data_IF_334496487228
#
_entry.id   IF_334496487228
#
_cell.length_a   1.000
_cell.length_b   1.000
_cell.length_c   1.000
_cell.angle_alpha   90.00
_cell.angle_beta   90.00
_cell.angle_gamma   90.00
#
_symmetry.space_group_name_H-M   'P 1'
#
loop_
_entity.id
_entity.type
_entity.pdbx_description
1 polymer ?
#
# COMPACT_ATOMS: atom_id res chain seq x y z
N UNK A 1 -10.03 1.63 55.60
CA UNK A 1 -9.04 1.36 55.07
C UNK A 1 -9.12 1.03 53.58
N UNK A 2 -8.07 2.39 53.19
CA UNK A 2 -8.18 2.24 51.54
C UNK A 2 -7.18 1.65 51.20
N UNK A 3 -7.73 0.66 49.55
CA UNK A 3 -6.01 0.76 48.70
C UNK A 3 -6.78 0.41 47.25
N UNK A 4 -6.80 1.78 47.08
CA UNK A 4 -6.76 2.03 45.48
C UNK A 4 -5.40 1.92 45.23
N UNK A 5 -5.44 0.81 44.82
CA UNK A 5 -4.06 0.53 43.68
C UNK A 5 -4.23 1.26 42.45
N UNK A 6 -4.21 2.22 41.95
CA UNK A 6 -4.28 2.56 39.99
C UNK A 6 -2.71 2.25 40.06
N UNK A 7 -3.41 1.09 39.18
CA UNK A 7 -2.27 0.91 38.05
C UNK A 7 -1.70 2.34 37.50
N UNK A 8 -0.29 2.58 37.96
CA UNK A 8 0.17 3.75 37.08
C UNK A 8 0.55 3.42 35.88
N UNK A 9 -0.46 3.73 34.61
CA UNK A 9 0.53 3.88 32.94
C UNK A 9 1.51 4.42 33.20
N UNK A 10 2.35 3.48 32.84
CA UNK A 10 4.00 3.96 32.28
C UNK A 10 3.69 4.88 31.26
N UNK A 11 3.74 5.65 31.47
CA UNK A 11 3.04 7.11 30.41
C UNK A 11 4.75 7.73 30.05
N UNK A 12 5.47 6.74 30.19
CA UNK A 12 7.10 7.18 29.21
C UNK A 12 7.10 6.38 28.43
N UNK A 13 7.06 4.72 28.51
CA UNK A 13 7.12 4.59 26.70
C UNK A 13 6.05 4.50 25.74
N UNK A 14 4.95 5.56 26.09
CA UNK A 14 3.67 5.80 25.27
C UNK A 14 4.18 6.68 24.63
N UNK A 15 4.97 7.65 25.43
CA UNK A 15 5.33 9.00 25.03
C UNK A 15 7.00 8.75 24.07
N UNK A 16 7.60 8.22 24.29
CA UNK A 16 8.50 8.16 23.73
C UNK A 16 8.00 7.47 21.98
N UNK A 17 7.13 6.72 21.80
CA UNK A 17 6.58 5.95 20.92
C UNK A 17 5.36 7.49 19.95
N UNK A 18 5.26 8.61 20.93
CA UNK A 18 4.37 9.86 20.09
C UNK A 18 5.52 10.96 20.07
N UNK A 19 6.59 10.70 20.53
CA UNK A 19 7.47 11.89 20.28
C UNK A 19 7.05 12.65 19.10
N UNK A 20 7.25 13.90 19.18
CA UNK A 20 6.88 14.66 17.90
C UNK A 20 7.80 13.73 16.66
N UNK A 21 7.01 13.64 15.65
CA UNK A 21 6.97 13.10 14.64
C UNK A 21 8.50 13.26 13.96
N UNK A 22 9.49 12.75 13.58
CA UNK A 22 10.66 13.25 12.73
C UNK A 22 10.84 12.16 11.66
N UNK A 23 10.93 13.11 10.27
CA UNK A 23 11.17 12.54 9.17
C UNK A 23 12.65 11.38 9.52
N UNK A 24 12.24 10.21 8.54
CA UNK A 24 13.74 9.47 8.76
C UNK A 24 13.83 8.42 10.07
N UNK A 25 13.49 9.19 11.73
CA UNK A 25 13.16 8.43 12.43
C UNK A 25 12.42 6.88 12.52
N UNK A 26 11.56 7.01 12.04
CA UNK A 26 10.36 5.51 12.39
C UNK A 26 9.80 5.35 11.04
N UNK A 27 10.74 5.89 9.78
CA UNK A 27 10.12 5.67 8.76
C UNK A 27 11.56 5.27 7.73
N UNK A 28 11.32 3.83 6.49
CA UNK A 28 11.93 4.10 5.65
C UNK A 28 11.95 4.71 4.60
N UNK A 29 13.48 5.46 4.51
CA UNK A 29 14.10 5.98 3.68
C UNK A 29 14.78 5.48 2.85
N UNK A 30 15.04 6.06 1.18
CA UNK A 30 15.60 5.39 0.09
C UNK A 30 14.59 4.63 -0.43
N UNK A 31 13.69 5.48 -0.33
CA UNK A 31 12.12 4.55 -1.37
C UNK A 31 11.80 5.13 -2.09
N UNK A 32 10.93 4.82 -3.39
CA UNK A 32 10.26 5.52 -4.20
C UNK A 32 8.81 5.29 -3.84
N UNK A 33 8.41 6.41 -3.59
CA UNK A 33 6.49 6.42 -3.09
C UNK A 33 5.67 7.44 -4.16
N UNK A 34 5.11 6.53 -4.50
CA UNK A 34 4.04 6.42 -5.63
C UNK A 34 2.39 7.81 -4.68
N UNK A 35 2.84 9.00 -4.88
CA UNK A 35 2.16 9.84 -4.36
C UNK A 35 0.83 10.38 -4.42
N UNK A 36 0.58 10.31 -5.68
CA UNK A 36 -0.51 10.81 -6.51
C UNK A 36 -0.72 9.96 -8.05
N UNK A 37 -1.75 9.96 -8.81
CA UNK A 37 -2.02 9.62 -9.73
C UNK A 37 -1.35 10.47 -10.65
N UNK A 38 -0.57 10.02 -11.82
CA UNK A 38 0.09 10.94 -12.80
C UNK A 38 -0.62 12.46 -13.65
N UNK A 39 -1.98 11.74 -13.83
CA UNK A 39 -3.03 12.37 -14.33
C UNK A 39 -3.68 13.60 -13.53
N UNK A 40 -3.80 13.49 -11.97
CA UNK A 40 -4.04 14.48 -11.15
C UNK A 40 -3.16 15.72 -10.54
N UNK A 41 -1.98 15.41 -11.57
CA UNK A 41 -1.13 16.66 -11.24
C UNK A 41 -1.15 17.59 -12.38
N UNK A 42 -1.52 18.70 -12.06
CA UNK A 42 -1.73 20.05 -12.99
C UNK A 42 -0.82 20.61 -13.12
N UNK A 43 -0.71 21.89 -13.35
CA UNK A 43 0.32 23.04 -13.31
C UNK A 43 0.22 23.99 -11.86
N UNK A 44 -0.86 24.04 -11.52
CA UNK A 44 -0.83 24.50 -9.83
C UNK A 44 -0.34 23.42 -9.20
N UNK A 45 0.42 23.90 -8.03
CA UNK A 45 1.16 23.30 -7.25
C UNK A 45 0.09 22.75 -6.36
N UNK A 46 0.74 21.35 -6.03
CA UNK A 46 -0.24 20.41 -5.15
C UNK A 46 0.93 19.83 -3.82
N UNK A 47 -0.12 20.27 -3.02
CA UNK A 47 0.86 19.99 -1.60
C UNK A 47 0.51 18.78 -1.44
N UNK A 48 1.79 17.66 -0.81
CA UNK A 48 1.29 16.36 -0.41
C UNK A 48 2.40 16.39 0.90
N UNK A 49 2.31 15.11 1.13
CA UNK A 49 3.03 14.56 2.38
C UNK A 49 3.78 13.28 1.91
N UNK A 50 4.98 12.83 2.52
CA UNK A 50 5.63 11.86 3.28
C UNK A 50 6.11 11.64 4.28
N UNK A 51 5.36 11.14 5.25
CA UNK A 51 5.86 10.41 6.53
C UNK A 51 6.24 11.66 6.91
N UNK A 52 4.43 13.08 6.60
CA UNK A 52 5.06 14.30 7.48
C UNK A 52 5.73 15.66 6.88
N UNK A 53 6.60 14.96 6.39
CA UNK A 53 7.36 15.67 5.22
C UNK A 53 6.65 16.71 4.29
N UNK A 54 6.16 17.92 4.42
CA UNK A 54 5.20 18.18 3.09
C UNK A 54 6.10 18.49 1.92
N UNK A 55 5.52 18.26 0.91
CA UNK A 55 6.17 19.16 -0.59
C UNK A 55 5.03 18.85 -1.17
N UNK A 56 5.75 20.38 -2.66
CA UNK A 56 5.04 20.39 -3.58
C UNK A 56 5.02 19.77 -5.02
N UNK A 57 3.91 19.28 -5.35
CA UNK A 57 3.74 18.63 -6.79
C UNK A 57 3.31 18.94 -7.71
N UNK A 58 3.60 19.65 -9.31
CA UNK A 58 3.40 20.32 -10.27
C UNK A 58 4.07 20.03 -11.39
N UNK A 59 3.13 20.51 -12.71
CA UNK A 59 3.32 20.62 -14.08
C UNK A 59 4.44 21.17 -14.17
N UNK A 60 5.36 21.31 -14.92
CA UNK A 60 5.84 22.86 -15.72
C UNK A 60 6.56 21.88 -17.06
N UNK A 61 6.13 22.33 -18.67
CA UNK A 61 6.49 22.33 -19.43
C UNK A 61 6.09 20.83 -19.85
N UNK A 62 5.13 20.07 -19.90
CA UNK A 62 4.93 18.38 -19.26
C UNK A 62 5.76 17.59 -18.69
N UNK A 63 6.57 17.94 -17.51
CA UNK A 63 7.59 18.06 -16.74
C UNK A 63 7.33 17.81 -15.24
N UNK A 64 6.93 16.26 -14.96
CA UNK A 64 6.67 16.22 -13.40
C UNK A 64 7.28 16.64 -12.69
N UNK A 65 7.73 17.55 -11.60
CA UNK A 65 8.22 18.31 -10.86
C UNK A 65 8.08 18.46 -9.09
N UNK A 66 8.87 18.32 -8.35
CA UNK A 66 8.40 18.49 -7.00
C UNK A 66 9.54 19.14 -5.73
N UNK A 67 8.58 19.71 -5.09
CA UNK A 67 10.05 20.53 -4.36
C UNK A 67 9.37 20.60 -2.78
N UNK A 68 10.45 21.44 -1.96
CA UNK A 68 10.33 21.15 -0.21
C UNK A 68 9.30 22.40 -0.04
N UNK A 69 9.15 23.56 -0.85
CA UNK A 69 8.54 24.44 -0.88
C UNK A 69 7.86 24.89 -2.21
N UNK A 70 7.14 25.74 -2.16
CA UNK A 70 6.32 26.57 -3.37
C UNK A 70 6.90 27.01 -4.67
N UNK A 71 6.76 26.71 -5.69
CA UNK A 71 7.90 27.14 -6.53
C UNK A 71 8.01 28.58 -7.02
N UNK A 72 7.44 29.18 -6.27
CA UNK A 72 7.45 30.88 -6.55
C UNK A 72 8.81 30.95 -5.40
N UNK A 73 8.64 30.39 -4.26
CA UNK A 73 9.82 30.42 -3.28
C UNK A 73 10.86 29.37 -3.95
N UNK A 74 11.26 28.56 -4.62
CA UNK A 74 12.34 27.92 -4.71
C UNK A 74 13.34 28.58 -5.45
N UNK A 75 13.52 29.84 -5.82
CA UNK A 75 14.56 30.64 -6.89
C UNK A 75 15.15 30.98 -5.57
N UNK A 76 14.48 32.02 -4.40
CA UNK A 76 14.84 32.21 -3.37
C UNK A 76 16.03 30.98 -2.58
N UNK A 77 15.29 29.69 -2.41
CA UNK A 77 16.22 29.01 -1.55
C UNK A 77 17.01 27.70 -2.65
N UNK A 78 17.31 28.05 -3.84
CA UNK A 78 18.47 27.51 -4.48
C UNK A 78 19.58 27.34 -3.78
N UNK A 79 20.40 26.22 -3.02
CA UNK A 79 21.37 26.09 -2.29
C UNK A 79 21.21 25.75 -0.75
N UNK A 80 20.07 25.98 -0.74
CA UNK A 80 19.95 25.05 0.93
C UNK A 80 19.82 23.61 0.84
N UNK A 81 21.14 23.31 1.48
CA UNK A 81 20.95 21.78 1.36
C UNK A 81 19.73 21.12 2.53
N UNK A 82 19.02 20.18 1.62
CA UNK A 82 18.28 19.35 2.02
C UNK A 82 18.79 17.50 2.14
N UNK A 83 18.85 16.95 3.48
CA UNK A 83 18.72 15.44 2.88
C UNK A 83 18.51 14.72 2.18
N UNK A 84 17.06 15.44 1.25
CA UNK A 84 16.18 14.59 0.55
C UNK A 84 15.67 15.10 -0.75
N UNK A 85 16.54 16.41 -1.20
CA UNK A 85 17.10 17.10 -2.11
C UNK A 85 17.83 17.88 -2.43
N UNK A 86 18.16 18.08 -3.87
CA UNK A 86 18.80 18.56 -4.89
C UNK A 86 18.71 20.30 -5.22
N UNK A 87 19.07 20.87 -4.51
CA UNK A 87 18.97 22.49 -4.93
C UNK A 87 17.17 22.50 -4.47
N UNK A 88 16.67 22.10 -3.81
CA UNK A 88 15.21 21.87 -3.06
C UNK A 88 14.43 21.58 -3.90
N UNK A 89 15.03 20.75 -4.68
CA UNK A 89 13.84 19.33 -5.64
C UNK A 89 13.95 18.37 -5.41
N UNK A 90 12.78 17.22 -5.03
CA UNK A 90 13.29 16.07 -4.52
C UNK A 90 13.29 15.12 -6.16
N UNK A 91 14.08 14.12 -6.58
CA UNK A 91 14.02 13.06 -7.27
C UNK A 91 12.93 12.99 -7.92
N UNK A 92 12.03 12.53 -9.10
CA UNK A 92 10.62 12.40 -9.18
C UNK A 92 10.53 12.05 -10.39
N UNK A 93 9.93 10.87 -10.83
CA UNK A 93 9.66 9.69 -11.79
C UNK A 93 8.00 9.78 -12.39
N UNK A 94 7.74 9.61 -13.22
CA UNK A 94 6.36 9.80 -14.13
C UNK A 94 6.53 8.07 -14.41
N UNK A 95 5.83 7.06 -14.00
CA UNK A 95 5.90 5.62 -14.39
C UNK A 95 4.49 5.19 -13.43
N UNK A 96 3.91 4.40 -14.84
CA UNK A 96 2.74 3.28 -14.25
C UNK A 96 1.57 4.33 -14.13
N UNK A 97 1.77 5.36 -14.71
CA UNK A 97 0.57 6.55 -13.97
C UNK A 97 0.36 6.99 -13.02
N UNK A 98 1.51 6.96 -12.47
CA UNK A 98 1.73 7.59 -11.14
C UNK A 98 2.79 8.31 -11.04
N UNK A 99 2.62 9.44 -10.17
CA UNK A 99 4.28 10.23 -9.97
C UNK A 99 4.44 9.71 -8.47
N UNK A 100 6.14 9.33 -8.94
CA UNK A 100 6.91 8.65 -7.73
C UNK A 100 7.86 9.74 -7.06
N UNK A 101 7.84 10.12 -6.26
CA UNK A 101 9.01 10.76 -5.09
C UNK A 101 10.05 10.33 -4.42
N UNK A 102 11.36 10.53 -4.82
CA UNK A 102 12.12 10.00 -3.52
C UNK A 102 12.04 10.27 -2.40
N UNK A 103 12.13 9.27 -1.50
CA UNK A 103 11.92 10.05 0.04
C UNK A 103 13.30 9.45 0.64
N UNK A 104 14.46 10.10 0.42
CA UNK A 104 15.78 9.52 1.18
C UNK A 104 16.96 10.67 -0.01
N UNK A 105 17.94 9.85 0.26
CA UNK A 105 19.12 10.79 -0.33
C UNK A 105 18.97 10.66 -2.22
N UNK A 106 18.96 11.90 -2.47
CA UNK A 106 19.03 11.77 -4.01
C UNK A 106 20.08 11.11 -4.38
N UNK A 107 21.22 11.08 -4.34
CA UNK A 107 22.15 9.88 -4.77
C UNK A 107 21.64 8.47 -5.39
N UNK A 108 21.03 8.09 -3.83
CA UNK A 108 20.56 7.10 -4.13
C UNK A 108 19.45 6.60 -5.05
N UNK A 109 18.86 7.90 -5.77
CA UNK A 109 17.63 7.60 -6.32
C UNK A 109 17.90 7.13 -7.59
N UNK A 110 17.79 5.61 -7.82
CA UNK A 110 17.54 4.75 -8.74
C UNK A 110 16.46 4.74 -9.23
N UNK A 111 15.67 4.94 -10.57
CA UNK A 111 14.08 4.57 -11.16
C UNK A 111 14.26 3.19 -11.09
N UNK A 112 15.37 2.00 -11.43
CA UNK A 112 14.93 0.98 -11.11
C UNK A 112 14.43 0.27 -9.67
N UNK A 113 14.41 0.85 -8.97
CA UNK A 113 13.76 0.47 -8.12
C UNK A 113 12.45 0.61 -7.22
N UNK A 114 11.81 1.64 -8.19
CA UNK A 114 10.45 1.52 -8.13
C UNK A 114 10.18 0.05 -8.59
N UNK A 115 9.17 -0.56 -8.11
CA UNK A 115 8.72 -1.80 -8.23
C UNK A 115 8.25 -2.00 -9.62
N UNK A 116 7.97 -3.27 -10.58
CA UNK A 116 8.25 -4.13 -11.47
C UNK A 116 6.08 -3.82 -11.71
N UNK A 117 5.33 -3.31 -12.31
CA UNK A 117 4.26 -3.43 -12.10
C UNK A 117 3.27 -4.26 -13.62
N UNK A 118 3.38 -5.58 -13.92
CA UNK A 118 3.40 -6.53 -14.98
C UNK A 118 1.86 -6.05 -15.62
N UNK A 119 1.34 -5.21 -15.35
CA UNK A 119 -0.34 -5.13 -16.08
C UNK A 119 -0.39 -3.73 -16.06
N UNK A 120 0.70 -2.64 -15.76
CA UNK A 120 0.40 -1.45 -16.58
C UNK A 120 1.38 -1.36 -17.60
N UNK A 121 1.52 -0.27 -18.46
CA UNK A 121 2.75 0.17 -19.17
C UNK A 121 3.77 1.39 -18.20
N UNK A 122 5.03 0.84 -18.47
CA UNK A 122 5.76 2.27 -17.66
C UNK A 122 5.46 3.36 -18.30
N UNK A 123 5.07 3.66 -19.47
CA UNK A 123 4.96 4.96 -20.19
C UNK A 123 3.86 5.64 -19.42
N UNK A 124 2.33 5.09 -20.02
CA UNK A 124 1.10 5.17 -20.21
C UNK A 124 0.27 5.06 -19.19
N UNK A 125 1.00 3.96 -18.76
CA UNK A 125 -0.26 2.86 -17.63
C UNK A 125 -0.97 2.42 -18.48
N UNK A 126 -1.39 0.80 -17.97
CA UNK A 126 -2.48 0.51 -18.66
C UNK A 126 -4.09 1.56 -18.89
N UNK A 127 -4.61 1.29 -19.89
CA UNK A 127 -6.35 2.05 -19.86
C UNK A 127 -6.85 1.28 -18.58
N UNK A 128 -6.88 1.80 -17.24
CA UNK A 128 -7.21 1.42 -15.87
C UNK A 128 -8.66 1.39 -16.07
N UNK A 129 -10.17 1.08 -15.67
CA UNK A 129 -11.23 1.14 -15.30
C UNK A 129 -11.61 2.21 -14.36
N UNK A 130 -10.66 2.29 -13.55
CA UNK A 130 -10.78 2.86 -11.95
C UNK A 130 -9.46 2.92 -11.81
N UNK A 131 -9.55 4.37 -11.29
CA UNK A 131 -8.34 4.59 -10.48
C UNK A 131 -9.32 5.36 -9.44
N UNK A 132 -8.60 4.69 -8.35
CA UNK A 132 -9.59 5.90 -7.10
C UNK A 132 -8.25 6.12 -5.87
N UNK A 133 -8.41 7.13 -5.07
CA UNK A 133 -7.72 7.46 -4.15
C UNK A 133 -8.93 7.32 -2.82
N UNK A 134 -8.40 6.73 -1.74
CA UNK A 134 -9.07 6.93 -0.49
C UNK A 134 -8.07 6.97 0.48
N UNK A 135 -8.64 7.57 1.56
CA UNK A 135 -7.80 7.89 2.82
C UNK A 135 -8.14 7.01 3.92
N UNK A 136 -7.20 6.46 4.48
CA UNK A 136 -7.28 5.70 6.22
C UNK A 136 -7.33 6.52 7.06
N UNK A 137 -7.94 6.53 8.26
CA UNK A 137 -7.51 7.40 9.36
C UNK A 137 -6.33 6.27 10.32
N UNK A 138 -5.70 5.96 9.45
CA UNK A 138 -4.51 4.95 10.52
C UNK A 138 -3.06 4.64 10.03
N UNK A 139 -2.12 4.44 10.63
CA UNK A 139 -0.96 4.22 9.68
C UNK A 139 -0.66 3.34 8.96
N UNK A 140 0.41 3.66 8.01
CA UNK A 140 0.12 2.75 6.85
C UNK A 140 0.44 1.31 7.49
N UNK A 141 0.90 1.06 8.11
CA UNK A 141 1.39 -0.14 8.60
C UNK A 141 0.10 -1.24 8.69
N UNK A 142 -0.81 -0.49 9.56
CA UNK A 142 -2.25 -1.50 10.09
C UNK A 142 -2.80 -1.68 8.43
N UNK A 143 -2.59 -0.85 6.99
CA UNK A 143 -3.44 -1.11 6.19
C UNK A 143 -2.09 -2.16 5.31
N UNK A 144 -1.32 -2.35 5.30
CA UNK A 144 -0.45 -3.09 4.99
C UNK A 144 -0.62 -4.41 5.72
N UNK A 145 -0.95 -4.48 7.29
CA UNK A 145 -1.42 -5.41 7.67
C UNK A 145 -2.73 -6.37 7.25
N UNK A 146 -3.14 -5.58 7.04
CA UNK A 146 -5.07 -5.61 6.54
C UNK A 146 -4.78 -5.84 5.64
N UNK A 147 -4.13 -6.10 4.09
CA UNK A 147 -4.21 -6.32 2.71
C UNK A 147 -3.37 -7.83 2.94
N UNK A 148 -2.47 -7.82 4.17
CA UNK A 148 -2.11 -9.28 3.92
C UNK A 148 -2.79 -10.24 4.80
N UNK A 149 -3.55 -9.93 5.53
CA UNK A 149 -4.39 -10.36 6.08
C UNK A 149 -6.09 -10.89 5.40
N UNK A 150 -5.84 -12.17 4.23
CA UNK A 150 -6.36 -12.51 3.21
C UNK A 150 -7.08 -13.29 3.80
N UNK A 151 -7.62 -13.32 5.46
CA UNK A 151 -8.79 -14.23 5.75
C UNK A 151 -9.83 -13.66 6.25
N UNK A 152 -9.19 -11.92 6.48
CA UNK A 152 -10.35 -10.97 7.06
C UNK A 152 -11.93 -10.58 6.01
N UNK A 153 -11.31 -11.45 4.43
CA UNK A 153 -12.17 -10.97 3.36
C UNK A 153 -14.03 -11.83 3.81
N UNK A 154 -13.88 -13.06 4.63
CA UNK A 154 -14.80 -13.49 5.13
C UNK A 154 -15.74 -13.16 6.22
N UNK A 155 -15.26 -12.11 6.76
CA UNK A 155 -15.80 -11.32 8.08
C UNK A 155 -16.23 -9.98 7.68
N UNK A 156 -14.93 -9.14 6.78
CA UNK A 156 -14.96 -7.93 6.87
C UNK A 156 -15.98 -7.36 5.61
N UNK A 157 -15.39 -8.42 4.40
CA UNK A 157 -15.91 -8.33 3.12
C UNK A 157 -17.04 -9.45 2.55
N UNK A 158 -17.43 -9.99 3.77
CA UNK A 158 -18.68 -11.33 3.29
C UNK A 158 -19.82 -11.15 2.17
N UNK A 159 -20.80 -9.72 2.22
CA UNK A 159 -21.46 -9.53 1.69
C UNK A 159 -20.57 -9.34 0.03
N UNK A 160 -19.01 -9.10 -0.45
CA UNK A 160 -18.68 -9.15 -1.39
C UNK A 160 -18.03 -9.86 -1.86
N UNK A 161 -16.92 -10.37 -0.69
CA UNK A 161 -16.08 -11.99 -0.54
C UNK A 161 -16.63 -13.43 -0.75
N UNK A 162 -18.54 -13.36 -0.39
CA UNK A 162 -18.63 -14.50 -0.02
C UNK A 162 -18.60 -15.19 1.59
N UNK A 163 -19.25 -16.64 1.85
CA UNK A 163 -18.99 -16.52 3.23
C UNK A 163 -18.14 -18.21 3.13
N UNK A 164 -17.13 -18.25 3.74
CA UNK A 164 -16.07 -18.92 4.63
C UNK A 164 -16.78 -19.85 4.48
N UNK A 165 -17.94 -20.73 3.83
CA UNK A 165 -18.16 -22.01 3.75
C UNK A 165 -17.30 -22.11 2.39
N UNK A 166 -16.15 -22.93 2.30
CA UNK A 166 -15.32 -23.56 1.26
C UNK A 166 -15.07 -25.20 1.43
N UNK A 167 -15.04 -25.70 0.56
CA UNK A 167 -14.70 -27.32 0.78
C UNK A 167 -13.18 -27.39 1.51
N UNK A 168 -12.27 -26.37 0.97
CA UNK A 168 -10.81 -26.15 0.86
C UNK A 168 -10.61 -24.89 1.34
N UNK A 169 -9.69 -25.02 2.12
CA UNK A 169 -9.56 -23.68 1.87
C UNK A 169 -7.50 -23.66 2.63
N UNK A 170 -6.87 -22.88 2.27
CA UNK A 170 -5.37 -23.18 2.79
C UNK A 170 -4.75 -21.15 2.17
N UNK A 171 -3.26 -21.46 2.95
CA UNK A 171 -3.02 -20.13 3.00
C UNK A 171 -1.37 -20.92 3.23
N UNK A 172 -0.56 -19.63 2.22
CA UNK A 172 0.67 -19.89 2.35
C UNK A 172 1.26 -18.32 2.07
N UNK A 173 2.07 -17.92 3.06
CA UNK A 173 3.00 -17.18 3.50
C UNK A 173 4.32 -17.08 2.79
N UNK A 174 4.91 -16.12 2.20
CA UNK A 174 6.21 -16.22 1.72
C UNK A 174 6.96 -14.87 1.98
N UNK A 175 8.31 -14.79 2.41
CA UNK A 175 9.41 -13.20 2.30
C UNK A 175 10.63 -13.32 1.76
N UNK A 176 10.77 -12.48 1.52
CA UNK A 176 11.87 -11.64 1.18
C UNK A 176 12.70 -10.82 2.52
N UNK A 177 14.10 -9.83 2.19
CA UNK A 177 13.98 -9.20 3.17
C UNK A 177 13.24 -8.11 2.87
N UNK A 178 12.66 -7.70 2.14
CA UNK A 178 12.04 -6.35 1.49
C UNK A 178 10.46 -6.71 1.57
N UNK A 179 9.68 -7.36 1.05
CA UNK A 179 9.06 -8.23 1.07
C UNK A 179 7.79 -9.69 1.57
N UNK A 180 6.58 -9.18 1.89
CA UNK A 180 5.82 -10.26 2.11
C UNK A 180 4.98 -10.50 0.75
N UNK A 181 4.70 -11.73 0.92
CA UNK A 181 3.57 -12.69 -0.18
C UNK A 181 2.68 -13.24 0.74
N UNK A 182 1.09 -13.40 1.10
CA UNK A 182 -0.07 -14.05 1.28
C UNK A 182 -0.36 -14.48 -0.25
N UNK A 183 -0.76 -16.11 -0.03
CA UNK A 183 -1.86 -16.91 -1.16
C UNK A 183 -2.57 -16.89 -0.13
N UNK A 184 -4.11 -17.17 -0.43
CA UNK A 184 -5.00 -17.78 0.43
C UNK A 184 -6.17 -18.92 -1.32
N UNK A 185 -6.20 -19.94 -1.20
CA UNK A 185 -6.93 -20.65 -1.81
C UNK A 185 -8.04 -21.18 -1.36
N UNK A 186 -9.48 -20.76 -2.10
CA UNK A 186 -10.29 -21.30 -1.85
C UNK A 186 -11.33 -22.19 -2.60
N UNK A 187 -11.55 -23.18 -2.41
CA UNK A 187 -12.20 -24.22 -3.28
C UNK A 187 -13.74 -24.63 -2.99
N UNK A 188 -14.38 -24.54 -4.30
CA UNK A 188 -16.10 -24.18 -4.01
C UNK A 188 -16.50 -23.78 -3.31
N UNK A 189 -16.27 -22.50 -3.52
CA UNK A 189 -16.59 -21.23 -2.65
C UNK A 189 -18.00 -20.91 -3.03
N UNK A 190 -18.93 -20.48 -2.08
CA UNK A 190 -20.70 -19.87 -2.54
C UNK A 190 -20.37 -18.90 -3.10
N UNK A 191 -20.89 -18.31 -3.92
CA UNK A 191 -20.89 -17.31 -4.98
C UNK A 191 -21.65 -16.36 -4.21
N UNK A 192 -21.56 -15.10 -4.00
CA UNK A 192 -22.43 -14.13 -2.92
C UNK A 192 -23.28 -13.62 -3.51
N UNK A 193 -24.44 -13.06 -2.80
CA UNK A 193 -25.69 -12.29 -3.37
C UNK A 193 -24.88 -10.96 -4.39
N UNK A 194 -23.99 -10.15 -3.82
CA UNK A 194 -23.39 -9.32 -4.64
C UNK A 194 -22.56 -9.45 -5.66
N UNK A 195 -21.76 -10.63 -5.57
CA UNK A 195 -21.28 -10.91 -6.87
C UNK A 195 -22.44 -11.83 -7.80
N UNK A 196 -23.81 -12.31 -7.72
CA UNK A 196 -23.96 -12.53 -8.79
C UNK A 196 -25.36 -11.49 -8.84
N UNK A 197 -25.70 -10.32 -8.32
CA UNK A 197 -26.67 -9.56 -8.53
C UNK A 197 -25.57 -8.18 -9.49
N UNK A 198 -24.27 -7.81 -8.49
CA UNK A 198 -24.10 -6.57 -9.19
C UNK A 198 -22.80 -6.75 -10.18
N UNK A 199 -22.14 -8.58 -9.88
CA UNK A 199 -21.08 -8.73 -10.85
C UNK A 199 -21.22 -9.85 -11.75
N UNK A 200 -22.37 -9.87 -11.92
CA UNK A 200 -23.23 -10.92 -12.95
C UNK A 200 -22.69 -12.62 -12.84
N UNK A 201 -22.55 -12.63 -12.08
CA UNK A 201 -21.25 -14.31 -11.61
C UNK A 201 -22.90 -15.79 -11.65
N UNK A 202 -23.05 -15.50 -12.45
CA UNK A 202 -24.05 -17.24 -12.82
C UNK A 202 -23.85 -18.53 -11.88
N UNK A 203 -22.54 -18.90 -12.14
CA UNK A 203 -22.06 -19.77 -11.03
C UNK A 203 -22.54 -20.11 -9.06
N UNK A 204 -22.90 -20.91 -9.07
CA UNK A 204 -23.52 -20.99 -7.53
C UNK A 204 -22.48 -21.12 -6.80
N UNK A 205 -20.96 -21.57 -7.13
CA UNK A 205 -19.97 -21.78 -6.27
C UNK A 205 -18.82 -21.70 -7.31
N UNK A 206 -17.39 -21.11 -6.75
CA UNK A 206 -16.45 -20.87 -7.57
C UNK A 206 -14.78 -20.82 -6.83
N UNK A 207 -13.92 -21.45 -7.54
CA UNK A 207 -12.36 -21.68 -7.10
C UNK A 207 -11.99 -20.01 -6.70
N UNK A 208 -11.44 -19.72 -6.02
CA UNK A 208 -10.60 -18.16 -5.85
C UNK A 208 -9.85 -18.61 -5.54
N UNK A 209 -8.55 -18.05 -6.03
CA UNK A 209 -7.17 -17.27 -5.50
C UNK A 209 -7.14 -16.01 -4.89
N UNK A 210 -7.30 -15.96 -3.47
CA UNK A 210 -6.17 -14.67 -3.18
C UNK A 210 -5.05 -14.75 -3.42
N UNK A 211 -4.34 -13.19 -4.01
CA UNK A 211 -3.28 -13.00 -3.66
C UNK A 211 -2.71 -11.32 -3.48
N UNK A 212 -2.21 -11.72 -2.27
CA UNK A 212 -1.55 -10.09 -2.34
C UNK A 212 0.57 -10.24 -1.90
N UNK A 213 1.18 -9.01 -2.46
CA UNK A 213 2.46 -8.57 -2.08
C UNK A 213 2.60 -7.50 -2.23
N UNK A 214 3.24 -7.42 -0.88
CA UNK A 214 3.38 -6.09 -0.31
C UNK A 214 4.99 -5.61 -0.41
N UNK A 215 5.54 -4.90 -0.75
CA UNK A 215 6.29 -3.66 -0.89
C UNK A 215 7.12 -3.03 0.48
N UNK A 216 7.99 -3.40 1.33
CA UNK A 216 7.12 -3.03 2.92
C UNK A 216 7.86 -1.49 2.44
N UNK A 217 9.13 -1.63 2.18
CA UNK A 217 9.72 0.17 2.00
C UNK A 217 8.66 1.62 1.72
N UNK A 218 8.16 0.72 -0.08
CA UNK A 218 7.43 1.73 -0.71
C UNK A 218 5.90 1.74 -0.60
N UNK A 219 5.42 0.93 0.89
CA UNK A 219 4.40 0.64 0.70
C UNK A 219 2.91 0.37 -0.24
N UNK A 220 3.59 -0.09 -1.23
CA UNK A 220 3.08 -0.64 -2.44
C UNK A 220 2.76 -2.09 -2.97
N UNK A 221 1.36 -2.21 -2.66
CA UNK A 221 0.63 -3.84 -2.58
C UNK A 221 0.14 -4.19 -4.10
N UNK A 222 0.30 -5.18 -4.57
CA UNK A 222 -0.18 -5.92 -5.42
C UNK A 222 -1.09 -7.04 -5.20
N UNK A 223 -2.69 -6.63 -5.23
CA UNK A 223 -3.72 -7.57 -4.88
C UNK A 223 -3.80 -8.42 -6.36
N UNK A 224 -4.08 -9.43 -6.19
CA UNK A 224 -5.13 -10.19 -7.21
C UNK A 224 -6.53 -10.76 -6.54
N UNK A 225 -7.67 -11.10 -7.11
CA UNK A 225 -8.49 -12.56 -6.97
C UNK A 225 -8.54 -12.77 -8.71
N UNK A 226 -8.66 -13.78 -8.60
CA UNK A 226 -8.54 -15.09 -9.82
C UNK A 226 -9.60 -15.50 -9.11
N UNK A 227 -10.80 -15.41 -9.93
CA UNK A 227 -12.17 -16.28 -10.17
C UNK A 227 -12.34 -17.32 -10.89
N UNK A 228 -12.79 -18.51 -11.00
CA UNK A 228 -13.39 -19.98 -11.77
C UNK A 228 -13.98 -19.21 -12.54
N UNK A 229 -14.79 -18.33 -12.00
CA UNK A 229 -16.71 -17.80 -12.91
C UNK A 229 -16.60 -16.57 -13.04
N UNK A 230 -15.62 -15.79 -12.98
CA UNK A 230 -15.35 -14.24 -13.79
C UNK A 230 -14.21 -13.87 -13.71
N UNK A 231 -13.59 -12.87 -14.53
CA UNK A 231 -12.41 -12.39 -15.37
C UNK A 231 -11.78 -12.24 -13.84
N UNK A 232 -10.45 -12.24 -13.77
CA UNK A 232 -9.31 -12.07 -12.66
C UNK A 232 -8.91 -10.56 -12.64
N UNK A 233 -8.92 -9.96 -11.66
CA UNK A 233 -8.68 -8.50 -11.45
C UNK A 233 -7.41 -8.52 -10.44
N UNK A 234 -6.25 -7.92 -11.14
CA UNK A 234 -4.79 -7.48 -10.86
C UNK A 234 -5.66 -6.10 -10.40
N UNK A 235 -4.77 -5.61 -9.17
CA UNK A 235 -4.80 -4.15 -8.63
C UNK A 235 -3.97 -4.17 -7.72
N UNK A 236 -3.32 -2.66 -8.14
CA UNK A 236 -2.12 -2.09 -7.49
C UNK A 236 -2.76 -0.87 -6.57
N UNK A 237 -2.69 -1.00 -5.11
CA UNK A 237 -2.84 -0.09 -3.83
C UNK A 237 -1.36 0.37 -3.42
N UNK A 238 -1.07 1.20 -3.81
CA UNK A 238 -0.38 2.26 -3.20
C UNK A 238 -0.62 3.34 -2.06
N UNK A 239 0.52 2.90 -0.93
CA UNK A 239 -0.32 3.09 0.49
C UNK A 239 1.07 4.76 1.17
N UNK A 240 0.64 5.44 0.91
CA UNK A 240 1.37 6.59 0.99
C UNK A 240 1.15 7.24 2.23
N UNK A 241 2.40 7.09 3.20
CA UNK A 241 1.88 7.32 4.88
C UNK A 241 2.06 9.00 4.76
N UNK A 242 0.92 9.94 4.63
CA UNK A 242 1.07 11.27 5.09
C UNK A 242 1.61 11.52 6.37
N UNK A 243 0.69 10.69 7.45
CA UNK A 243 1.18 10.74 8.71
C UNK A 243 0.98 9.71 9.21
N UNK A 244 1.42 9.57 10.73
CA UNK A 244 0.99 8.56 11.74
C UNK A 244 -0.56 7.94 11.92
N UNK A 245 -1.17 8.86 11.30
CA UNK A 245 -2.67 8.68 11.66
C UNK A 245 -3.52 8.84 10.36
N UNK A 246 -2.95 8.95 8.99
CA UNK A 246 -2.95 8.89 8.08
C UNK A 246 -2.16 8.71 6.80
N UNK A 247 -3.35 7.40 6.07
CA UNK A 247 -2.37 6.84 5.12
C UNK A 247 -3.39 7.20 3.65
N UNK A 248 -2.80 7.70 2.59
CA UNK A 248 -3.08 7.67 1.19
C UNK A 248 -2.96 6.81 0.46
N UNK A 249 -4.40 6.01 -0.02
CA UNK A 249 -4.25 4.65 -1.08
C UNK A 249 -4.62 5.34 -2.21
N UNK A 250 -3.51 5.14 -3.17
CA UNK A 250 -4.01 5.44 -4.66
C UNK A 250 -4.36 3.99 -5.66
N UNK A 251 -5.25 3.11 -5.78
CA UNK A 251 -4.95 2.56 -6.31
C UNK A 251 -5.53 2.18 -8.11
N UNK A 252 -4.73 1.28 -8.70
CA UNK A 252 -5.28 1.25 -10.20
C UNK A 252 -5.92 -0.05 -10.42
N UNK A 253 -6.89 0.01 -11.32
CA UNK A 253 -7.01 -1.42 -11.35
C UNK A 253 -6.42 -2.28 -12.64
N UNK A 254 -5.97 -3.80 -13.18
CA UNK A 254 -5.64 -3.77 -14.21
C UNK A 254 -6.64 -3.98 -15.19
N UNK A 255 -6.58 -3.19 -16.13
CA UNK A 255 -8.16 -3.25 -17.36
C UNK A 255 -8.21 -3.95 -18.52
N UNK A 256 -6.86 -4.59 -18.87
CA UNK A 256 -6.67 -5.58 -20.24
C UNK A 256 -7.02 -7.00 -20.28
N UNK A 257 -6.88 -7.38 -19.24
CA UNK A 257 -7.18 -8.90 -18.75
C UNK A 257 -8.86 -8.80 -18.85
N UNK A 258 -9.84 -8.19 -18.67
CA UNK A 258 -11.08 -8.27 -18.76
C UNK A 258 -11.86 -7.34 -20.20
N UNK A 259 -12.14 -8.97 -20.95
CA UNK A 259 -12.81 -7.78 -22.44
C UNK A 259 -14.67 -7.84 -22.27
N UNK A 260 -14.80 -8.18 -21.09
CA UNK A 260 -16.92 -8.16 -20.97
C UNK A 260 -16.65 -6.68 -20.33
N UNK A 261 -17.16 -5.96 -21.34
CA UNK A 261 -18.00 -4.43 -21.07
C UNK A 261 -18.57 -4.12 -19.60
N UNK A 262 -19.53 -5.44 -19.43
CA UNK A 262 -20.32 -5.53 -17.73
C UNK A 262 -19.61 -5.50 -16.77
N UNK A 263 -18.31 -6.14 -16.60
CA UNK A 263 -17.37 -5.97 -15.67
C UNK A 263 -16.53 -5.26 -15.39
N UNK A 264 -16.01 -4.15 -16.75
CA UNK A 264 -15.12 -3.16 -16.93
C UNK A 264 -16.13 -2.16 -16.39
N UNK A 265 -17.38 -2.06 -16.20
CA UNK A 265 -18.28 -0.94 -15.38
C UNK A 265 -18.53 -1.61 -14.13
N UNK A 266 -18.71 -2.59 -13.20
CA UNK A 266 -19.21 -2.93 -12.60
C UNK A 266 -18.23 -3.34 -11.27
N UNK A 267 -16.92 -3.89 -11.44
CA UNK A 267 -16.13 -4.00 -10.55
C UNK A 267 -15.19 -2.78 -10.28
N UNK A 268 -15.13 -1.52 -11.14
CA UNK A 268 -14.55 -0.74 -10.29
C UNK A 268 -15.20 -0.15 -8.73
N UNK A 269 -16.21 -0.17 -9.26
CA UNK A 269 -17.65 0.58 -7.50
C UNK A 269 -17.23 -0.55 -6.82
N UNK A 270 -16.83 -1.73 -6.65
CA UNK A 270 -16.25 -2.14 -5.96
C UNK A 270 -15.14 -1.99 -4.51
N UNK A 271 -14.76 -1.28 -5.29
CA UNK A 271 -12.79 -0.68 -4.83
C UNK A 271 -13.66 0.40 -3.51
N UNK A 272 -14.04 1.32 -3.99
CA UNK A 272 -14.59 2.16 -2.66
C UNK A 272 -15.36 1.70 -1.25
N UNK A 273 -16.16 0.87 -2.13
CA UNK A 273 -16.67 -0.29 -0.35
C UNK A 273 -16.25 -0.79 0.26
N UNK A 274 -14.91 -1.93 -0.24
CA UNK A 274 -14.26 -2.86 0.08
C UNK A 274 -13.49 -1.58 1.48
N UNK A 275 -12.80 -0.73 0.32
CA UNK A 275 -11.92 0.62 1.89
C UNK A 275 -12.76 0.82 2.48
N UNK A 276 -13.93 1.23 2.49
CA UNK A 276 -14.92 2.24 3.28
C UNK A 276 -15.10 1.25 4.55
N UNK A 277 -15.04 -0.35 4.09
CA UNK A 277 -15.39 -1.33 5.20
C UNK A 277 -14.18 -1.59 5.92
N UNK A 278 -12.99 -1.69 5.56
CA UNK A 278 -11.81 -1.77 6.15
C UNK A 278 -11.43 -0.30 6.92
N UNK A 279 -11.42 0.92 6.21
CA UNK A 279 -11.29 2.04 7.49
C UNK A 279 -12.38 1.74 8.44
N UNK A 280 -13.53 1.36 8.45
CA UNK A 280 -14.08 1.14 9.50
C UNK A 280 -13.10 -0.10 10.82
N UNK A 281 -12.80 -1.09 10.50
CA UNK A 281 -11.87 -1.75 10.73
C UNK A 281 -10.74 -1.32 11.80
N UNK A 282 -10.03 -0.30 10.63
CA UNK A 282 -8.77 -0.36 10.97
C UNK A 282 -8.59 1.83 11.87
N UNK A 283 -9.44 2.52 11.32
CA UNK A 283 -9.38 3.42 12.10
C UNK A 283 -9.73 3.54 14.24
N UNK A 284 -10.40 2.61 14.21
CA UNK A 284 -10.62 2.17 15.93
C UNK A 284 -9.10 1.46 16.27
N UNK A 285 -8.73 0.72 15.77
CA UNK A 285 -7.31 -0.10 16.00
C UNK A 285 -6.14 1.28 15.82
N UNK A 286 -6.10 2.19 15.48
CA UNK A 286 -5.03 2.95 15.29
C UNK A 286 -4.38 3.56 16.27
N UNK A 287 -5.49 3.86 17.20
CA UNK A 287 -4.84 4.47 19.10
C UNK A 287 -4.19 3.43 19.73
N UNK A 288 -4.76 2.09 19.69
CA UNK A 288 -3.75 1.47 20.01
C UNK A 288 -2.73 0.74 19.84
N UNK A 289 -2.21 0.36 18.51
CA UNK A 289 -1.46 0.35 17.12
C UNK A 289 -0.47 1.19 17.82
N UNK A 290 -0.73 2.85 18.18
CA UNK A 290 0.64 3.83 18.21
C UNK A 290 0.83 4.13 19.22
N UNK A 291 -0.20 3.77 20.71
CA UNK A 291 0.31 3.65 22.03
C UNK A 291 0.22 2.75 22.47
N UNK A 292 -0.16 1.60 22.36
CA UNK A 292 0.37 0.34 22.87
C UNK A 292 1.59 -0.16 22.49
N UNK A 293 1.41 -0.96 23.91
CA UNK A 293 3.35 -2.13 23.27
C UNK A 293 2.72 -3.25 22.45
N UNK A 294 3.42 -3.93 21.55
CA UNK A 294 3.36 -4.61 20.52
C UNK A 294 3.20 -5.81 21.25
N UNK A 295 2.92 -6.29 22.70
CA UNK A 295 2.99 -7.41 23.19
C UNK A 295 1.23 -7.55 24.12
N UNK A 296 0.71 -6.65 23.63
CA UNK A 296 -0.61 -6.36 23.89
C UNK A 296 -1.80 -6.71 22.76
N UNK A 297 -1.18 -7.06 21.39
CA UNK A 297 -1.82 -8.06 20.74
C UNK A 297 -2.29 -9.32 20.69
N UNK A 298 -3.36 -9.21 20.39
CA UNK A 298 -3.66 -10.80 20.59
C UNK A 298 -3.69 -11.31 18.96
N UNK A 299 -2.62 -12.10 18.76
CA UNK A 299 -2.14 -12.71 17.57
C UNK A 299 -2.58 -14.02 17.64
N UNK A 300 -3.44 -14.79 16.15
CA UNK A 300 -4.02 -16.03 15.95
C UNK A 300 -2.85 -16.02 15.19
N UNK A 301 -3.17 -17.99 14.14
CA UNK A 301 -2.80 -18.40 13.32
C UNK A 301 -2.70 -17.88 12.10
N UNK A 302 -3.86 -16.81 11.86
CA UNK A 302 -4.13 -16.03 10.66
C UNK A 302 -3.38 -14.98 10.44
N UNK A 303 -2.30 -14.45 11.54
CA UNK A 303 -1.65 -12.93 11.42
C UNK A 303 -0.44 -13.21 11.11
N UNK A 304 0.16 -15.06 10.60
CA UNK A 304 1.19 -15.04 9.83
C UNK A 304 2.02 -14.02 9.26
N UNK A 305 1.19 -13.68 8.22
CA UNK A 305 1.73 -12.75 7.35
C UNK A 305 2.29 -11.41 7.49
N UNK A 306 1.27 -10.33 9.05
CA UNK A 306 1.28 -9.21 9.28
C UNK A 306 2.41 -9.69 10.38
N UNK A 307 2.92 -10.45 11.35
CA UNK A 307 3.43 -10.65 12.15
C UNK A 307 5.28 -10.35 11.16
N UNK A 308 4.98 -11.42 10.08
CA UNK A 308 6.26 -11.78 9.32
C UNK A 308 6.46 -10.09 8.68
N UNK A 309 5.80 -9.43 8.41
CA UNK A 309 5.70 -7.61 7.71
C UNK A 309 6.58 -6.88 8.86
N UNK A 310 5.91 -6.77 10.53
CA UNK A 310 6.21 -6.17 11.34
C UNK A 310 8.20 -6.63 11.76
N UNK A 311 8.11 -8.01 11.52
CA UNK A 311 10.04 -8.39 11.67
C UNK A 311 10.58 -7.93 10.92
N UNK A 312 10.33 -8.29 9.56
CA UNK A 312 10.76 -7.24 8.21
C UNK A 312 11.25 -6.07 8.11
N UNK A 313 9.68 -5.31 8.27
CA UNK A 313 9.87 -3.70 8.71
C UNK A 313 11.08 -3.31 9.98
N UNK A 314 10.34 -4.32 10.63
CA UNK A 314 11.88 -3.87 12.24
C UNK A 314 13.10 -4.05 11.80
N UNK A 315 13.06 -4.85 10.83
CA UNK A 315 14.50 -5.24 10.45
C UNK A 315 15.43 -3.96 9.69
N UNK A 316 14.43 -3.36 8.55
CA UNK A 316 14.98 -2.55 8.12
C UNK A 316 14.96 -1.38 8.44
N UNK A 317 14.46 -0.90 9.43
CA UNK A 317 14.58 0.15 10.35
C UNK A 317 16.00 0.00 11.64
N UNK A 318 15.98 -0.90 11.47
CA UNK A 318 17.29 -1.45 12.74
C UNK A 318 18.69 -0.90 11.95
N UNK A 319 18.45 -2.08 10.59
CA UNK A 319 19.30 -1.61 9.45
C UNK A 319 19.73 0.04 9.35
N UNK A 320 18.54 0.74 8.88
CA UNK A 320 18.75 2.34 8.38
C UNK A 320 19.07 3.28 9.93
N UNK A 321 18.70 2.46 11.11
CA UNK A 321 19.14 3.32 12.20
C UNK A 321 21.04 2.86 12.58
N UNK A 322 21.31 1.73 11.40
CA UNK A 322 23.09 1.82 11.85
C UNK A 322 23.64 2.14 10.57
N UNK A 323 22.96 2.81 9.64
CA UNK A 323 23.16 3.66 8.38
C UNK A 323 23.34 2.95 7.28
N UNK A 324 22.60 1.67 7.32
CA UNK A 324 22.49 0.89 5.90
C UNK A 324 20.95 1.01 5.46
N UNK A 325 20.88 1.74 4.38
CA UNK A 325 19.80 2.12 3.44
C UNK A 325 20.48 1.46 1.85
N UNK A 326 20.91 0.05 1.68
CA UNK A 326 21.31 -0.83 1.10
C UNK A 326 19.66 -1.59 0.58
N UNK A 327 19.49 -1.50 -0.67
CA UNK A 327 18.82 -2.75 -1.04
C UNK A 327 19.32 -4.07 -1.02
N UNK A 328 18.64 -5.19 -0.25
CA UNK A 328 18.82 -6.78 -0.59
C UNK A 328 18.95 -6.97 -1.95
N UNK A 329 19.70 -8.26 -2.36
CA UNK A 329 19.81 -9.02 -3.43
C UNK A 329 18.34 -9.28 -3.68
N UNK A 330 17.96 -10.18 -2.55
CA UNK A 330 16.23 -10.61 -2.61
C UNK A 330 15.41 -9.88 -2.88
N UNK A 331 15.53 -8.80 -2.71
CA UNK A 331 14.61 -7.62 -2.93
C UNK A 331 14.53 -7.27 -4.32
N UNK A 332 13.92 -7.85 -5.17
CA UNK A 332 14.32 -7.50 -6.81
C UNK A 332 13.79 -6.37 -7.51
N UNK A 333 14.69 -6.03 -7.79
CA UNK A 333 14.96 -4.88 -9.04
C UNK A 333 14.97 -5.79 -10.17
N UNK A 334 13.35 -5.62 -10.32
CA UNK A 334 12.29 -6.35 -11.42
C UNK A 334 12.28 -7.91 -11.02
N UNK A 335 11.64 -8.12 -9.73
CA UNK A 335 10.79 -9.14 -9.80
C UNK A 335 10.13 -9.42 -10.91
N UNK A 336 9.58 -10.70 -11.27
CA UNK A 336 9.01 -10.86 -12.40
C UNK A 336 7.59 -11.17 -11.35
N UNK A 337 6.77 -10.10 -11.33
CA UNK A 337 5.33 -10.33 -10.34
C UNK A 337 4.60 -11.07 -11.03
N UNK A 338 4.78 -10.80 -12.59
CA UNK A 338 3.68 -11.80 -13.82
C UNK A 338 3.50 -13.01 -13.34
N UNK A 339 4.84 -13.88 -12.87
CA UNK A 339 4.72 -15.09 -12.99
C UNK A 339 3.69 -15.57 -11.29
N UNK A 340 4.41 -14.55 -10.72
CA UNK A 340 3.36 -15.20 -8.98
C UNK A 340 2.08 -14.06 -9.42
N UNK A 341 1.65 -13.46 -10.12
CA UNK A 341 0.49 -12.72 -9.99
C UNK A 341 -0.69 -14.01 -10.97
N UNK A 342 0.63 -14.59 -12.20
CA UNK A 342 -0.31 -15.66 -13.12
C UNK A 342 -1.05 -14.38 -14.38
N UNK A 343 -0.59 -13.18 -14.52
CA UNK A 343 -1.02 -12.08 -15.60
C UNK A 343 -0.02 -12.01 -16.66
N UNK A 344 -0.85 -11.38 -17.33
CA UNK A 344 0.08 -10.99 -18.83
C UNK A 344 0.44 -9.78 -18.74
N UNK A 345 2.14 -9.35 -19.09
CA UNK A 345 2.73 -8.78 -19.16
C UNK A 345 2.26 -8.04 -19.94
N UNK A 346 1.90 -6.20 -19.70
CA UNK A 346 1.77 -5.34 -20.88
C UNK A 346 3.27 -4.92 -21.66
N UNK A 347 3.65 -5.13 -22.54
CA UNK A 347 4.57 -4.36 -23.73
C UNK A 347 3.87 -3.17 -23.73
#
# INVERSE_FOLDING_TARGET
>A
MDSSAGAAVDKGRGQERLGPWEPGKYVLRDAWFPVAHSQAIRRDPARRFVHGQPFYLWRQDERLRAAECHPAELKARRGEASAFTTGGEYPVVERYGFAWVWYGDPANAEADLIPDIPFLSPARGAPAYARQSNYFHCAYELVLENILDLTHIDFVHGNFGGTHESEEDSVRVESTSETVTMVRTTKRRPTSAYQKTVLGIRAPFQDVVFFTHVFIRSGVCFLHAHYSAAPSMPLIQNNTPESRFLTRADSTFGVEQCPDPYYRRNWPGTGPMVAAQDERMLNPQNPHYVLAPPAADNNTRFDTAGLLYRRRHGALVARQAAGDYSYQADMAKGSDIAEILQVKRVR
#
